data_IF_542105749193
#
_entry.id   IF_542105749193
#
_cell.length_a   1.000
_cell.length_b   1.000
_cell.length_c   1.000
_cell.angle_alpha   90.00
_cell.angle_beta   90.00
_cell.angle_gamma   90.00
#
_symmetry.space_group_name_H-M   'P 1'
#
loop_
_entity.id
_entity.type
_entity.pdbx_description
1 polymer ?
#
# COMPACT_ATOMS: atom_id res chain seq x y z
N UNK A 1 15.80 2.43 -17.48
CA UNK A 1 14.59 1.52 -16.91
C UNK A 1 13.99 2.23 -16.16
N UNK A 2 12.34 2.75 -15.89
CA UNK A 2 11.94 3.45 -14.72
C UNK A 2 11.41 2.18 -13.71
N UNK A 3 11.53 3.12 -12.15
CA UNK A 3 11.35 1.86 -10.76
C UNK A 3 9.95 1.65 -11.29
N UNK A 4 9.01 2.28 -11.55
CA UNK A 4 7.38 2.45 -11.70
C UNK A 4 7.22 1.12 -12.89
N UNK A 5 7.68 1.08 -14.04
CA UNK A 5 8.23 -0.31 -14.85
C UNK A 5 8.73 -1.52 -14.54
N UNK A 6 9.04 -1.51 -13.52
CA UNK A 6 9.80 -2.68 -12.86
C UNK A 6 8.65 -3.09 -11.45
N UNK A 7 8.48 -2.18 -10.96
CA UNK A 7 7.27 -2.30 -9.72
C UNK A 7 5.53 -2.98 -10.45
N UNK A 8 5.71 -2.40 -11.52
CA UNK A 8 4.50 -2.86 -12.45
C UNK A 8 4.36 -4.18 -13.09
N UNK A 9 5.83 -4.60 -13.70
CA UNK A 9 5.80 -5.30 -13.94
C UNK A 9 6.40 -6.83 -13.01
N UNK A 10 6.03 -6.49 -11.73
CA UNK A 10 5.84 -7.30 -10.55
C UNK A 10 7.17 -7.51 -9.90
N UNK A 11 8.56 -6.68 -10.18
CA UNK A 11 9.83 -6.54 -9.30
C UNK A 11 9.46 -6.48 -7.73
N UNK A 12 10.06 -6.91 -7.14
CA UNK A 12 10.05 -6.25 -5.45
C UNK A 12 11.27 -5.78 -5.40
N UNK A 13 10.85 -4.43 -4.74
CA UNK A 13 12.26 -3.29 -4.29
C UNK A 13 11.93 -3.39 -2.87
N UNK A 14 13.30 -2.29 -2.37
CA UNK A 14 12.95 -1.77 -1.15
C UNK A 14 13.11 -0.31 -1.58
N UNK A 15 12.26 0.00 -0.62
CA UNK A 15 11.89 1.65 -0.40
C UNK A 15 12.52 2.52 1.00
N UNK A 16 12.92 3.30 1.24
CA UNK A 16 13.29 4.17 2.02
C UNK A 16 11.82 4.68 2.51
N UNK A 17 11.26 4.56 3.29
CA UNK A 17 10.34 5.76 4.12
C UNK A 17 11.11 6.76 5.13
N UNK A 18 9.77 7.39 6.14
CA UNK A 18 9.84 8.12 6.76
C UNK A 18 10.39 7.52 8.19
N UNK A 19 10.14 5.90 8.57
CA UNK A 19 9.79 4.98 9.45
C UNK A 19 10.78 4.02 9.38
N UNK A 20 11.01 3.19 7.73
CA UNK A 20 11.89 1.83 8.19
C UNK A 20 12.23 1.80 6.55
N UNK A 21 13.34 1.10 6.37
CA UNK A 21 13.14 0.42 4.86
C UNK A 21 11.88 -0.67 4.56
N UNK A 22 10.97 -0.21 4.01
CA UNK A 22 10.31 -1.35 3.16
C UNK A 22 10.57 -2.19 2.36
N UNK A 23 10.67 -3.36 2.04
CA UNK A 23 9.83 -4.39 1.05
C UNK A 23 9.06 -4.05 0.48
N UNK A 24 9.04 -3.58 -0.82
CA UNK A 24 7.64 -3.08 -1.62
C UNK A 24 7.34 -3.73 -3.01
N UNK A 25 6.12 -3.99 -3.23
CA UNK A 25 5.79 -4.41 -4.74
C UNK A 25 4.48 -3.87 -5.08
N UNK A 26 4.07 -3.80 -6.16
CA UNK A 26 2.92 -3.37 -6.73
C UNK A 26 1.65 -4.08 -6.17
N UNK A 27 0.80 -3.26 -5.20
CA UNK A 27 -0.21 -4.07 -4.80
C UNK A 27 -1.65 -4.32 -5.19
N UNK A 28 -1.50 -4.25 -6.91
CA UNK A 28 -2.43 -4.39 -7.85
C UNK A 28 -1.88 -5.87 -8.51
N UNK A 29 -0.23 -6.04 -8.27
CA UNK A 29 -0.12 -7.53 -8.85
C UNK A 29 0.19 -8.62 -7.99
N UNK A 30 -1.45 -9.73 -7.99
CA UNK A 30 -1.09 -10.63 -7.29
C UNK A 30 0.40 -11.45 -6.71
N UNK A 31 0.59 -11.71 -7.78
CA UNK A 31 1.90 -12.79 -7.94
C UNK A 31 3.56 -12.05 -7.22
N UNK A 32 2.93 -10.38 -7.28
CA UNK A 32 4.28 -9.94 -6.76
C UNK A 32 3.99 -9.93 -5.13
N UNK A 33 2.67 -9.17 -4.87
CA UNK A 33 2.31 -9.48 -3.28
C UNK A 33 2.93 -11.03 -3.10
N UNK A 34 2.42 -12.01 -3.33
CA UNK A 34 2.53 -13.23 -3.34
C UNK A 34 4.39 -13.33 -2.92
N UNK A 35 4.80 -13.09 -3.80
CA UNK A 35 6.76 -12.80 -3.68
C UNK A 35 7.00 -12.23 -3.25
N UNK A 36 6.23 -10.82 -2.41
CA UNK A 36 6.59 -10.09 -0.70
C UNK A 36 6.59 -11.10 0.28
N UNK A 37 5.23 -11.81 0.26
CA UNK A 37 5.14 -12.88 1.23
C UNK A 37 5.76 -13.80 2.04
N UNK A 38 6.37 -13.97 0.51
CA UNK A 38 7.73 -15.23 0.97
C UNK A 38 8.79 -14.84 0.82
N UNK A 39 9.25 -13.86 0.72
CA UNK A 39 10.45 -13.60 0.89
C UNK A 39 10.72 -12.71 2.27
N UNK A 40 9.49 -12.34 2.50
CA UNK A 40 9.54 -11.91 3.96
C UNK A 40 9.30 -12.94 4.77
N UNK A 41 9.32 -14.20 4.57
CA UNK A 41 8.35 -15.74 5.32
C UNK A 41 7.06 -15.30 6.46
N UNK A 42 6.24 -14.25 5.48
CA UNK A 42 5.34 -13.75 6.20
C UNK A 42 4.33 -14.93 6.39
N UNK A 43 3.26 -14.98 7.09
CA UNK A 43 2.08 -15.67 7.33
C UNK A 43 0.88 -14.92 6.79
N UNK A 44 0.12 -15.61 5.59
CA UNK A 44 -1.07 -14.61 5.04
C UNK A 44 -2.15 -14.53 5.61
N UNK A 45 -1.92 -14.95 7.24
CA UNK A 45 -2.91 -13.91 8.07
C UNK A 45 -2.66 -12.43 9.11
N UNK A 46 -1.28 -12.47 8.42
CA UNK A 46 -0.77 -11.00 8.92
C UNK A 46 -0.98 -9.76 7.41
N UNK A 47 -1.59 -9.33 7.02
CA UNK A 47 -2.11 -8.73 6.39
C UNK A 47 -0.60 -7.10 6.00
N UNK A 48 -0.51 -6.91 5.04
CA UNK A 48 0.97 -6.10 4.98
C UNK A 48 0.43 -4.79 4.85
N UNK A 49 0.59 -3.55 4.95
CA UNK A 49 -0.08 -1.97 4.75
C UNK A 49 -0.04 -2.17 3.56
N UNK A 50 -0.48 -1.06 2.90
CA UNK A 50 -0.67 -0.72 1.17
C UNK A 50 -0.49 1.21 1.50
N UNK A 51 0.93 1.41 0.74
CA UNK A 51 1.45 2.42 0.14
C UNK A 51 0.42 3.38 -0.71
N UNK A 52 0.31 4.27 -0.27
CA UNK A 52 -0.78 4.91 -1.64
C UNK A 52 -0.16 6.30 -1.52
N UNK A 53 -0.50 7.54 -2.39
CA UNK A 53 0.44 8.27 -2.86
C UNK A 53 -0.72 9.87 -2.64
N UNK A 54 -2.21 9.39 -2.60
CA UNK A 54 -2.96 10.36 -2.22
C UNK A 54 -4.47 9.77 -1.71
N UNK A 55 -4.96 10.85 -1.18
CA UNK A 55 -6.35 10.00 -0.59
C UNK A 55 -7.45 9.38 -1.94
N UNK A 56 -6.87 9.70 -3.33
CA UNK A 56 -7.93 9.46 -3.95
C UNK A 56 -7.42 7.96 -4.40
N UNK A 57 -6.39 7.65 -4.13
CA UNK A 57 -5.76 6.36 -4.62
C UNK A 57 -6.41 5.35 -4.09
N UNK A 58 -7.67 5.80 -2.64
CA UNK A 58 -8.58 4.34 -1.99
C UNK A 58 -9.26 3.74 -2.98
N UNK A 59 -9.90 4.71 -4.33
CA UNK A 59 -10.67 4.19 -4.75
C UNK A 59 -10.32 2.81 -5.42
N UNK A 60 -9.16 3.14 -5.84
CA UNK A 60 -8.72 2.08 -6.55
C UNK A 60 -9.05 0.57 -5.86
N UNK A 61 -9.12 0.81 -3.85
CA UNK A 61 -9.33 -0.55 -3.31
C UNK A 61 -11.01 -0.83 -3.05
N UNK A 62 -11.73 0.20 -3.87
CA UNK A 62 -13.23 0.07 -3.51
C UNK A 62 -13.65 0.96 -1.97
N UNK A 63 -12.87 1.95 -1.50
CA UNK A 63 -13.36 2.79 -0.29
C UNK A 63 -13.42 3.99 -0.94
N UNK A 64 -14.70 4.38 -0.59
CA UNK A 64 -15.24 5.48 -1.26
C UNK A 64 -15.26 6.70 0.49
N UNK A 65 -14.48 8.03 0.24
CA UNK A 65 -15.00 8.27 1.35
C UNK A 65 -15.90 10.18 1.58
N UNK A 66 -16.41 9.51 2.66
CA UNK A 66 -17.38 10.64 2.67
C UNK A 66 -16.58 11.98 3.17
N UNK A 67 -17.14 12.94 2.30
CA UNK A 67 -16.47 14.79 2.77
C UNK A 67 -16.08 14.61 4.44
N UNK A 68 -16.78 14.37 5.63
CA UNK A 68 -16.13 14.47 6.21
C UNK A 68 -15.12 13.49 7.10
N UNK A 69 -15.34 11.88 6.36
CA UNK A 69 -13.86 11.33 6.59
C UNK A 69 -12.70 11.56 5.81
N UNK A 70 -12.91 12.09 4.39
CA UNK A 70 -11.66 12.43 4.16
C UNK A 70 -11.07 13.95 4.63
N UNK A 71 -12.15 14.87 5.47
CA UNK A 71 -11.38 15.91 5.85
C UNK A 71 -10.51 14.99 7.81
N UNK A 72 -11.41 13.93 8.23
CA UNK A 72 -10.55 13.70 8.69
C UNK A 72 -9.37 12.88 8.96
N UNK A 73 -9.42 12.27 7.87
CA UNK A 73 -7.75 11.80 6.93
C UNK A 73 -6.86 12.64 6.81
N UNK A 74 -7.09 14.01 6.41
CA UNK A 74 -6.39 14.57 5.91
C UNK A 74 -5.25 15.27 7.40
N UNK A 75 -5.86 15.45 8.70
CA UNK A 75 -5.06 15.46 9.83
C UNK A 75 -4.28 14.20 10.30
N UNK A 76 -4.26 13.10 9.56
CA UNK A 76 -3.28 12.17 10.13
C UNK A 76 -2.24 11.78 8.72
N UNK A 77 -2.60 12.14 7.22
CA UNK A 77 -1.79 11.83 6.02
C UNK A 77 -1.90 13.08 5.28
N UNK A 78 -0.52 13.50 4.99
CA UNK A 78 0.62 12.57 4.49
C UNK A 78 1.44 12.55 6.14
N UNK A 79 1.69 11.45 6.68
CA UNK A 79 2.61 11.14 7.95
C UNK A 79 2.75 9.55 7.90
N UNK A 80 3.36 9.23 9.19
CA UNK A 80 3.84 8.05 9.91
C UNK A 80 2.62 7.46 10.27
N UNK A 81 1.52 7.44 10.14
CA UNK A 81 0.19 7.10 10.77
C UNK A 81 -0.74 6.07 9.32
N UNK A 82 -0.77 4.53 10.11
CA UNK A 82 -1.36 3.50 9.06
C UNK A 82 -2.93 3.43 9.42
N UNK A 83 -3.75 3.49 8.41
CA UNK A 83 -5.09 3.75 9.24
C UNK A 83 -6.17 2.32 7.64
N UNK A 84 -6.76 1.63 9.04
CA UNK A 84 -7.21 0.55 9.02
C UNK A 84 -8.67 0.74 8.53
N UNK A 85 -8.93 0.70 6.98
CA UNK A 85 -10.18 0.96 6.30
C UNK A 85 -10.84 -0.12 5.90
N UNK A 86 -12.37 -0.59 5.86
CA UNK A 86 -12.92 -1.30 5.45
C UNK A 86 -13.02 -0.90 3.72
N UNK A 87 -12.23 -2.37 3.29
CA UNK A 87 -11.94 -2.82 2.25
C UNK A 87 -13.48 -3.57 1.39
N UNK A 88 -13.41 -2.84 0.38
CA UNK A 88 -14.67 -3.91 -0.48
C UNK A 88 -14.69 -5.46 -0.52
N UNK A 89 -15.73 -6.26 -0.29
CA UNK A 89 -15.48 -7.76 -0.56
C UNK A 89 -14.30 -8.00 -1.81
#
# INVERSE_FOLDING_TARGET
MSTSVLLRGGAVGVLATDTLYGLVASALHEGAVTHVYRLKRRSPKKPCIILIASLDDLATFGIELSPAMREALTRYWPGPTSIVLPCGP
#
